data_IF_641677893471
#
_entry.id   IF_641677893471
#
_cell.length_a   1.000
_cell.length_b   1.000
_cell.length_c   1.000
_cell.angle_alpha   90.00
_cell.angle_beta   90.00
_cell.angle_gamma   90.00
#
_symmetry.space_group_name_H-M   'P 1'
#
loop_
_entity.id
_entity.type
_entity.pdbx_description
1 polymer ?
#
# COMPACT_ATOMS: atom_id res chain seq x y z
N UNK A 1 -71.62 -52.88 -22.85
CA UNK A 1 -71.34 -54.24 -22.30
C UNK A 1 -70.16 -53.47 -20.96
N UNK A 2 -71.07 -53.74 -19.78
CA UNK A 2 -70.16 -53.71 -18.38
C UNK A 2 -69.71 -52.48 -18.05
N UNK A 3 -69.69 -51.49 -17.26
CA UNK A 3 -70.51 -51.58 -16.00
C UNK A 3 -69.27 -52.52 -14.43
N UNK A 4 -68.84 -51.48 -13.66
CA UNK A 4 -68.92 -51.48 -12.46
C UNK A 4 -68.13 -50.05 -11.94
N UNK A 5 -68.94 -49.33 -10.92
CA UNK A 5 -68.90 -48.88 -9.74
C UNK A 5 -67.62 -49.55 -8.50
N UNK A 6 -67.44 -48.54 -7.86
CA UNK A 6 -66.75 -49.08 -6.27
C UNK A 6 -65.95 -47.89 -6.09
N UNK A 7 -66.22 -47.14 -5.09
CA UNK A 7 -66.67 -47.23 -3.53
C UNK A 7 -66.20 -45.62 -3.14
N UNK A 8 -66.86 -44.98 -2.70
CA UNK A 8 -66.32 -43.90 -1.71
C UNK A 8 -65.64 -44.31 -0.48
N UNK A 9 -64.69 -43.84 0.11
CA UNK A 9 -64.44 -43.98 1.31
C UNK A 9 -64.09 -42.54 2.24
N UNK A 10 -65.20 -42.09 2.94
CA UNK A 10 -64.91 -40.93 3.70
C UNK A 10 -63.80 -41.31 5.23
N UNK A 11 -62.52 -40.80 5.32
CA UNK A 11 -61.99 -40.83 6.69
C UNK A 11 -61.99 -39.75 7.12
N UNK A 12 -62.83 -39.73 8.09
CA UNK A 12 -62.84 -38.53 9.17
C UNK A 12 -61.53 -38.28 9.98
N UNK A 13 -61.02 -37.35 9.73
CA UNK A 13 -59.31 -36.95 10.70
C UNK A 13 -59.71 -36.05 11.75
N UNK A 14 -59.15 -36.39 12.79
CA UNK A 14 -59.80 -35.27 13.85
C UNK A 14 -58.74 -34.26 13.99
N UNK A 15 -58.57 -33.04 13.98
CA UNK A 15 -57.71 -31.86 14.01
C UNK A 15 -57.22 -31.74 15.49
N UNK A 16 -56.27 -32.21 16.18
CA UNK A 16 -55.46 -31.94 16.98
C UNK A 16 -54.87 -30.51 17.11
N UNK A 17 -55.67 -29.46 17.41
CA UNK A 17 -55.05 -28.05 17.62
C UNK A 17 -53.56 -28.25 18.86
N UNK A 18 -52.61 -28.09 18.27
CA UNK A 18 -51.31 -27.55 18.96
C UNK A 18 -51.20 -26.81 19.22
N UNK A 19 -51.13 -26.09 20.41
CA UNK A 19 -50.88 -24.69 21.20
C UNK A 19 -49.58 -24.76 21.22
N UNK A 20 -48.76 -24.24 20.57
CA UNK A 20 -47.27 -23.90 20.64
C UNK A 20 -47.33 -22.81 21.40
N UNK A 21 -46.66 -22.66 22.92
CA UNK A 21 -46.56 -21.66 24.05
C UNK A 21 -44.88 -21.30 23.29
N UNK A 22 -45.03 -20.17 22.19
CA UNK A 22 -43.77 -19.61 21.94
C UNK A 22 -43.24 -18.95 23.04
N UNK A 23 -41.82 -19.76 23.70
CA UNK A 23 -41.05 -18.98 25.00
C UNK A 23 -40.45 -17.94 24.32
N UNK A 24 -40.21 -16.54 24.36
CA UNK A 24 -39.50 -15.39 24.20
C UNK A 24 -38.09 -15.70 24.20
N UNK A 25 -37.57 -15.95 23.44
CA UNK A 25 -35.55 -16.41 23.37
C UNK A 25 -35.13 -14.77 23.01
N UNK A 26 -35.12 -14.71 24.68
CA UNK A 26 -34.01 -12.84 24.50
C UNK A 26 -33.00 -12.96 23.65
N UNK A 27 -33.19 -12.55 22.89
CA UNK A 27 -31.73 -11.92 21.77
C UNK A 27 -30.98 -11.32 22.60
N UNK A 28 -29.89 -11.59 23.12
CA UNK A 28 -28.98 -10.92 23.88
C UNK A 28 -28.10 -10.10 22.57
N UNK A 29 -28.27 -8.94 22.49
CA UNK A 29 -27.60 -8.17 21.18
C UNK A 29 -25.82 -8.44 22.09
N UNK A 30 -25.33 -9.11 21.16
CA UNK A 30 -23.94 -9.17 21.10
C UNK A 30 -23.64 -7.93 21.04
N UNK A 31 -22.48 -6.97 21.62
CA UNK A 31 -22.43 -5.86 21.62
C UNK A 31 -21.22 -5.81 20.26
N UNK A 32 -20.81 -4.83 19.53
CA UNK A 32 -20.12 -4.65 18.61
C UNK A 32 -18.68 -5.15 19.30
N UNK A 33 -18.49 -6.09 18.49
CA UNK A 33 -17.29 -7.31 18.94
C UNK A 33 -16.19 -6.28 18.23
N UNK A 34 -14.99 -5.69 18.96
CA UNK A 34 -13.92 -4.72 18.94
C UNK A 34 -13.30 -5.40 17.49
N UNK A 35 -13.42 -4.56 16.60
CA UNK A 35 -12.95 -5.59 15.04
C UNK A 35 -11.63 -5.43 15.16
N UNK A 36 -10.74 -6.30 15.29
CA UNK A 36 -9.38 -6.59 14.95
C UNK A 36 -8.69 -5.77 14.13
N UNK A 37 -7.98 -5.21 13.88
CA UNK A 37 -6.98 -4.63 12.73
C UNK A 37 -6.80 -5.26 11.69
N UNK A 38 -6.92 -4.98 10.38
CA UNK A 38 -6.99 -5.69 9.20
C UNK A 38 -5.44 -6.11 9.11
N UNK A 39 -4.75 -7.32 9.22
CA UNK A 39 -3.07 -7.40 9.29
C UNK A 39 -3.04 -6.81 8.06
N UNK A 40 -1.54 -6.63 7.39
CA UNK A 40 -0.89 -6.54 6.46
C UNK A 40 -1.36 -7.19 5.49
N UNK A 41 -1.28 -6.80 4.31
CA UNK A 41 -2.00 -7.83 3.21
C UNK A 41 -0.50 -7.87 2.44
N UNK A 42 0.01 -8.89 2.14
CA UNK A 42 1.08 -9.56 1.60
C UNK A 42 0.86 -9.16 -0.30
N UNK A 43 1.11 -8.93 -1.29
CA UNK A 43 0.98 -9.20 -2.26
C UNK A 43 0.39 -10.97 -2.78
N UNK A 44 -0.48 -10.73 -3.72
CA UNK A 44 -1.06 -12.17 -3.78
C UNK A 44 -0.05 -13.36 -4.75
N UNK A 45 0.88 -12.88 -5.52
CA UNK A 45 1.30 -13.17 -6.31
C UNK A 45 3.10 -13.33 -5.77
N UNK A 46 3.27 -12.80 -4.35
CA UNK A 46 4.50 -12.73 -3.23
C UNK A 46 5.08 -14.58 -3.44
N UNK A 47 6.40 -14.92 -3.93
CA UNK A 47 6.73 -16.09 -3.95
C UNK A 47 7.24 -16.15 -2.33
N UNK A 48 7.40 -17.25 -2.06
CA UNK A 48 8.36 -17.48 -0.70
C UNK A 48 9.70 -17.83 -1.19
N UNK A 49 10.26 -17.04 -0.16
CA UNK A 49 12.32 -17.42 0.03
C UNK A 49 13.02 -17.28 1.35
N UNK A 50 13.03 -18.30 1.59
CA UNK A 50 13.86 -18.75 2.59
C UNK A 50 15.29 -17.44 2.74
N UNK A 51 15.48 -16.67 3.23
CA UNK A 51 16.73 -15.75 3.24
C UNK A 51 17.58 -16.76 3.91
N UNK A 52 19.50 -16.71 3.42
CA UNK A 52 20.30 -17.29 3.74
C UNK A 52 21.16 -16.21 5.23
N UNK A 53 21.69 -17.13 5.86
CA UNK A 53 22.42 -16.45 6.76
C UNK A 53 23.61 -16.06 6.14
N UNK A 54 24.05 -16.52 5.33
CA UNK A 54 25.54 -16.08 4.68
C UNK A 54 25.36 -15.52 3.04
N UNK A 55 26.20 -14.85 2.59
CA UNK A 55 26.03 -14.44 0.94
C UNK A 55 26.10 -15.53 0.52
N UNK A 56 27.28 -16.88 0.57
CA UNK A 56 27.69 -18.06 -0.34
C UNK A 56 26.26 -18.69 -0.49
N UNK A 57 25.15 -18.93 0.34
CA UNK A 57 24.11 -19.40 0.01
C UNK A 57 22.98 -18.91 -0.11
N UNK A 58 22.58 -17.54 -0.37
CA UNK A 58 21.70 -16.58 -0.79
C UNK A 58 20.87 -17.10 -2.29
N UNK A 59 20.00 -16.57 -1.51
CA UNK A 59 18.80 -17.46 -2.42
C UNK A 59 18.36 -15.99 -3.94
N UNK A 60 18.19 -16.51 -4.78
CA UNK A 60 18.47 -15.35 -6.01
C UNK A 60 16.70 -14.55 -5.98
N UNK A 61 17.20 -13.20 -6.25
CA UNK A 61 15.41 -12.28 -6.07
C UNK A 61 15.42 -11.82 -8.23
N UNK A 62 14.35 -11.92 -8.58
CA UNK A 62 14.64 -11.84 -9.77
C UNK A 62 14.04 -10.80 -9.68
N UNK A 63 14.68 -9.77 -10.87
CA UNK A 63 14.26 -7.88 -11.03
C UNK A 63 12.67 -8.54 -11.83
N UNK A 64 11.47 -7.64 -11.10
CA UNK A 64 9.90 -7.49 -11.00
C UNK A 64 9.54 -8.33 -10.08
N UNK A 65 10.28 -9.34 -9.38
CA UNK A 65 9.58 -10.04 -8.22
C UNK A 65 9.06 -9.26 -6.98
N UNK A 66 8.41 -10.16 -6.73
CA UNK A 66 7.71 -10.08 -5.33
C UNK A 66 8.05 -10.96 -4.11
N UNK A 67 8.38 -10.99 -3.04
CA UNK A 67 8.59 -12.02 -2.46
C UNK A 67 8.81 -12.08 -0.58
N UNK A 68 7.90 -12.99 -0.16
CA UNK A 68 8.03 -13.10 1.09
C UNK A 68 8.52 -14.41 1.81
N UNK A 69 9.46 -13.34 2.86
CA UNK A 69 10.45 -13.59 3.94
C UNK A 69 10.15 -13.97 5.15
N UNK A 70 11.36 -14.21 6.11
CA UNK A 70 10.85 -14.04 7.38
C UNK A 70 12.48 -13.26 7.66
N UNK A 71 12.40 -12.53 8.91
CA UNK A 71 13.30 -11.79 9.62
C UNK A 71 13.46 -12.59 11.08
N UNK A 72 14.56 -13.04 11.12
CA UNK A 72 14.97 -13.97 12.54
C UNK A 72 14.89 -12.67 13.66
N UNK A 73 14.60 -12.61 14.84
CA UNK A 73 15.15 -11.32 16.10
C UNK A 73 16.46 -10.95 16.37
N UNK A 74 17.22 -12.19 16.10
CA UNK A 74 18.94 -11.88 16.00
C UNK A 74 19.48 -12.31 14.82
N UNK A 75 20.66 -11.55 14.01
CA UNK A 75 21.32 -12.21 13.11
C UNK A 75 20.88 -11.05 11.68
N UNK A 76 21.49 -11.73 10.59
CA UNK A 76 20.91 -11.22 9.54
C UNK A 76 20.43 -12.29 8.26
N UNK A 77 19.94 -12.07 7.69
CA UNK A 77 18.96 -12.44 6.00
C UNK A 77 19.53 -12.24 5.03
N UNK A 78 19.83 -12.95 4.26
CA UNK A 78 20.80 -12.29 2.63
C UNK A 78 20.27 -12.90 1.50
N UNK A 79 20.31 -12.13 0.49
CA UNK A 79 19.64 -12.78 -0.66
C UNK A 79 20.28 -11.94 -1.94
N UNK A 80 20.30 -12.62 -3.00
CA UNK A 80 21.17 -12.55 -3.85
C UNK A 80 20.29 -11.74 -5.52
N UNK A 81 21.35 -10.25 -5.90
CA UNK A 81 20.58 -10.22 -7.26
C UNK A 81 21.73 -10.08 -8.47
N UNK A 82 21.11 -10.98 -9.65
CA UNK A 82 22.07 -10.94 -10.36
C UNK A 82 22.14 -9.64 -11.95
N UNK A 83 22.93 -8.55 -11.31
CA UNK A 83 22.77 -6.83 -12.26
C UNK A 83 23.55 -7.12 -13.43
N UNK A 84 23.21 -6.58 -14.40
CA UNK A 84 23.86 -5.58 -15.88
C UNK A 84 24.84 -4.95 -14.55
N UNK A 85 25.78 -4.17 -16.05
CA UNK A 85 26.53 -3.05 -16.12
C UNK A 85 25.77 -1.82 -16.36
N UNK A 86 24.49 -1.62 -16.28
CA UNK A 86 24.16 -0.07 -16.46
C UNK A 86 22.53 0.30 -16.15
N UNK A 87 22.06 -0.63 -15.75
CA UNK A 87 20.48 -0.52 -14.87
C UNK A 87 20.75 0.17 -13.56
N UNK A 88 20.21 0.78 -12.69
CA UNK A 88 19.90 1.12 -11.24
C UNK A 88 18.94 -0.14 -10.41
N UNK A 89 19.34 -0.16 -10.08
CA UNK A 89 18.63 -1.36 -9.03
C UNK A 89 18.37 -1.26 -7.53
N UNK A 90 16.92 -1.48 -7.42
CA UNK A 90 16.77 -1.42 -6.20
C UNK A 90 15.55 -2.67 -5.39
N UNK A 91 16.55 -2.63 -4.05
CA UNK A 91 15.16 -3.62 -3.06
C UNK A 91 14.48 -3.14 -2.39
N UNK A 92 13.25 -2.60 -2.21
CA UNK A 92 12.13 -2.37 -1.25
C UNK A 92 12.05 -3.82 0.09
N UNK A 93 12.34 -3.84 1.42
CA UNK A 93 12.00 -4.41 2.20
C UNK A 93 10.90 -3.83 3.19
N UNK A 94 10.00 -4.51 3.40
CA UNK A 94 8.85 -4.14 4.20
C UNK A 94 8.85 -5.33 5.46
N UNK A 95 9.28 -4.76 6.51
CA UNK A 95 9.06 -5.94 7.90
C UNK A 95 7.82 -5.82 8.29
N UNK A 96 7.33 -6.42 8.77
CA UNK A 96 5.82 -6.46 9.50
C UNK A 96 5.88 -7.49 10.88
N UNK A 97 6.18 -6.94 11.86
CA UNK A 97 5.71 -7.43 13.25
C UNK A 97 4.44 -8.05 13.51
N UNK A 98 4.53 -8.98 14.21
CA UNK A 98 2.91 -8.94 14.25
C UNK A 98 2.19 -8.35 15.55
N UNK A 99 1.46 -7.66 14.95
CA UNK A 99 0.66 -7.39 16.11
C UNK A 99 0.53 -7.33 17.33
N UNK A 100 0.73 -8.28 17.75
CA UNK A 100 0.51 -8.34 19.31
C UNK A 100 2.38 -8.41 20.36
N UNK A 101 3.51 -8.46 19.06
CA UNK A 101 4.79 -8.42 19.89
C UNK A 101 5.11 -6.77 20.51
N UNK A 102 6.04 -6.27 21.18
CA UNK A 102 6.53 -5.22 21.55
C UNK A 102 7.52 -4.80 21.04
N UNK A 103 8.05 -3.44 20.63
CA UNK A 103 8.34 -2.74 19.95
C UNK A 103 9.46 -1.90 20.63
N UNK A 104 10.93 -1.00 20.68
CA UNK A 104 11.56 -0.38 21.41
C UNK A 104 11.13 0.79 20.11
N UNK A 105 11.54 2.27 20.76
CA UNK A 105 11.88 3.46 19.95
C UNK A 105 12.84 3.15 19.30
N UNK A 106 14.09 2.65 18.89
CA UNK A 106 14.97 2.25 17.81
C UNK A 106 14.90 0.81 17.49
N UNK A 107 14.07 0.05 17.63
CA UNK A 107 13.93 -1.63 16.91
C UNK A 107 13.36 -0.55 15.64
N UNK A 108 13.69 -1.84 14.40
CA UNK A 108 13.32 -1.49 13.26
C UNK A 108 14.30 -2.44 12.05
N UNK A 109 14.27 -2.48 11.05
CA UNK A 109 15.09 -2.76 10.05
C UNK A 109 16.45 -1.75 9.44
N UNK A 110 16.92 -2.84 8.64
CA UNK A 110 18.27 -2.03 8.35
C UNK A 110 18.42 -2.97 6.98
N UNK A 111 18.65 -2.35 5.95
CA UNK A 111 18.93 -3.12 4.35
C UNK A 111 20.53 -2.39 3.98
N UNK A 112 21.05 -3.42 3.41
CA UNK A 112 22.78 -3.10 3.12
C UNK A 112 22.79 -4.05 1.92
N UNK A 113 23.11 -2.97 0.89
CA UNK A 113 23.42 -3.52 -0.68
C UNK A 113 24.80 -3.62 -0.73
N UNK A 114 25.29 -5.01 -1.11
CA UNK A 114 27.03 -4.85 -1.24
C UNK A 114 27.37 -5.62 -3.05
N UNK A 115 27.94 -5.36 -3.71
CA UNK A 115 28.91 -6.14 -4.47
C UNK A 115 29.70 -7.29 -3.99
N UNK A 116 29.87 -8.04 -5.24
CA UNK A 116 30.54 -9.06 -5.15
C UNK A 116 32.20 -9.06 -4.04
N UNK A 117 32.45 -8.19 -3.93
CA UNK A 117 33.52 -7.61 -3.91
C UNK A 117 33.84 -7.67 -2.10
N UNK A 118 32.50 -7.33 -1.31
CA UNK A 118 32.06 -7.38 -0.54
C UNK A 118 31.97 -5.68 -0.53
N UNK A 119 32.41 -4.63 -1.12
CA UNK A 119 32.05 -2.66 -1.08
C UNK A 119 30.69 -2.87 -1.04
N UNK A 120 30.05 -1.88 0.36
CA UNK A 120 28.73 -1.22 0.39
C UNK A 120 28.33 -0.44 -0.50
N UNK A 121 27.22 -0.76 -1.44
CA UNK A 121 26.33 0.27 -2.58
C UNK A 121 25.74 1.47 -2.25
N UNK A 122 24.77 0.83 -1.04
CA UNK A 122 23.92 1.00 -0.14
C UNK A 122 23.76 0.58 1.05
N UNK A 123 23.09 2.01 2.20
CA UNK A 123 22.37 1.39 3.12
C UNK A 123 21.20 2.19 3.25
N UNK A 124 20.66 1.59 4.43
CA UNK A 124 19.09 2.35 4.98
C UNK A 124 18.86 1.84 6.18
N UNK A 125 18.07 2.37 6.81
CA UNK A 125 17.26 1.55 8.17
C UNK A 125 16.30 2.50 8.11
N UNK A 126 15.09 2.20 9.34
CA UNK A 126 14.14 2.73 9.67
C UNK A 126 13.53 2.38 11.17
N UNK A 127 12.72 2.80 11.46
CA UNK A 127 12.40 2.16 13.23
C UNK A 127 11.30 2.52 13.37
N UNK A 128 10.56 2.33 14.42
CA UNK A 128 8.95 2.42 15.04
C UNK A 128 8.80 4.28 15.72
N UNK A 129 9.75 4.72 15.95
CA UNK A 129 9.98 6.00 17.07
C UNK A 129 9.48 6.19 18.35
N UNK A 130 8.75 6.94 18.32
CA UNK A 130 8.63 7.32 19.90
C UNK A 130 6.58 6.44 20.27
N UNK A 131 6.11 6.20 18.96
CA UNK A 131 4.85 5.75 19.33
C UNK A 131 5.22 4.10 20.02
N UNK A 132 5.77 3.76 19.72
CA UNK A 132 6.32 2.20 20.18
C UNK A 132 5.46 1.45 19.79
N UNK A 133 5.15 1.48 18.55
CA UNK A 133 3.94 0.58 17.90
C UNK A 133 3.73 -0.36 16.81
N UNK A 134 3.87 -1.88 16.67
CA UNK A 134 4.26 -2.66 15.87
C UNK A 134 3.19 -2.33 14.56
N UNK A 135 3.72 -2.00 13.35
CA UNK A 135 3.32 -1.65 12.24
C UNK A 135 4.31 -1.94 11.16
N UNK A 136 3.88 -2.29 9.95
CA UNK A 136 4.58 -2.99 8.71
C UNK A 136 5.63 -1.20 8.91
N UNK A 137 7.00 -1.26 8.22
CA UNK A 137 8.33 -0.64 8.33
C UNK A 137 8.70 -0.85 7.05
N UNK A 138 8.98 0.18 5.88
CA UNK A 138 9.89 -0.45 4.98
C UNK A 138 11.74 0.78 4.97
N UNK A 139 12.38 -0.29 4.85
CA UNK A 139 13.83 0.57 4.12
C UNK A 139 13.80 -0.15 2.82
N UNK A 140 14.94 0.50 2.10
CA UNK A 140 14.60 0.17 0.91
C UNK A 140 16.60 0.09 0.34
N UNK A 141 17.19 -0.91 -0.58
CA UNK A 141 18.63 -0.92 -0.62
C UNK A 141 18.52 -0.77 -2.04
N UNK A 142 20.18 0.01 -2.65
CA UNK A 142 20.03 0.58 -3.95
C UNK A 142 21.41 0.51 -4.63
N UNK A 143 21.70 -0.20 -5.85
CA UNK A 143 22.75 -0.27 -6.24
C UNK A 143 22.32 0.78 -7.53
N UNK A 144 23.24 1.80 -7.64
CA UNK A 144 23.31 2.79 -8.78
C UNK A 144 24.42 3.24 -9.27
N UNK A 145 24.18 3.22 -10.88
CA UNK A 145 25.24 3.74 -11.71
C UNK A 145 25.37 4.94 -12.38
N UNK A 146 26.17 5.77 -11.28
CA UNK A 146 26.53 7.11 -11.20
C UNK A 146 27.45 7.39 -11.78
N UNK A 147 27.84 8.88 -12.41
CA UNK A 147 29.32 9.20 -12.80
C UNK A 147 30.36 9.44 -11.65
N UNK A 148 29.80 10.19 -10.39
CA UNK A 148 30.59 10.35 -9.20
C UNK A 148 30.93 9.05 -7.90
N UNK A 149 30.40 7.71 -8.88
CA UNK A 149 30.32 6.32 -7.82
C UNK A 149 31.23 5.19 -8.86
N UNK A 150 32.27 4.89 -8.22
CA UNK A 150 33.21 3.74 -8.67
C UNK A 150 32.97 2.81 -8.26
N UNK A 151 32.50 2.38 -7.36
CA UNK A 151 32.10 1.02 -6.66
C UNK A 151 30.82 0.31 -7.18
N UNK A 152 30.38 -0.76 -6.94
CA UNK A 152 29.57 -1.58 -7.74
C UNK A 152 28.72 -1.15 -8.72
N UNK A 153 29.36 -0.47 -9.35
CA UNK A 153 29.49 -0.94 -11.07
C UNK A 153 29.22 -1.73 -11.67
N UNK A 154 30.24 -3.19 -11.67
CA UNK A 154 30.20 -4.20 -12.16
C UNK A 154 28.95 -5.01 -12.67
N UNK A 155 28.74 -6.04 -13.51
CA UNK A 155 27.69 -7.02 -13.60
C UNK A 155 28.12 -8.05 -12.70
N UNK A 156 27.22 -8.31 -12.52
CA UNK A 156 27.08 -10.09 -11.89
C UNK A 156 26.33 -9.92 -10.06
N UNK A 157 26.75 -10.47 -9.36
CA UNK A 157 26.05 -11.16 -8.38
C UNK A 157 25.98 -9.85 -7.27
N UNK A 158 25.25 -9.45 -6.71
CA UNK A 158 24.68 -8.28 -5.29
C UNK A 158 24.01 -8.91 -4.55
N UNK A 159 24.21 -8.74 -2.99
CA UNK A 159 23.72 -9.25 -2.00
C UNK A 159 23.29 -8.32 -1.30
N UNK A 160 21.75 -8.85 -1.10
CA UNK A 160 20.88 -7.63 -0.24
C UNK A 160 20.95 -8.56 0.79
N UNK A 161 21.42 -7.90 2.26
CA UNK A 161 21.51 -8.14 3.58
C UNK A 161 20.28 -7.19 4.54
N UNK A 162 19.32 -8.22 5.06
CA UNK A 162 18.61 -7.99 6.13
C UNK A 162 18.56 -7.72 7.09
N UNK A 163 19.03 -6.82 8.53
CA UNK A 163 18.93 -7.42 9.45
C UNK A 163 17.68 -6.56 10.70
N UNK A 164 17.91 -6.37 11.83
CA UNK A 164 17.00 -6.00 12.92
C UNK A 164 17.93 -4.88 13.50
N UNK A 165 17.38 -3.29 13.32
CA UNK A 165 18.17 -2.28 14.59
C UNK A 165 17.57 -2.90 15.66
N UNK A 166 19.07 -3.00 16.94
CA UNK A 166 18.75 -2.81 18.50
C UNK A 166 17.78 -4.29 18.37
N UNK A 167 18.51 -5.50 18.22
CA UNK A 167 17.60 -6.74 18.41
C UNK A 167 17.19 -7.55 19.70
N UNK A 168 18.08 -6.50 20.73
CA UNK A 168 18.65 -6.81 22.18
C UNK A 168 17.81 -5.83 22.83
N UNK A 169 17.01 -4.92 22.15
CA UNK A 169 16.36 -3.78 22.37
C UNK A 169 15.55 -3.70 23.78
N UNK A 170 15.71 -3.17 25.12
CA UNK A 170 15.22 -3.35 26.31
C UNK A 170 13.25 -3.25 25.78
N UNK A 171 12.39 -3.98 26.18
CA UNK A 171 10.85 -3.80 25.54
C UNK A 171 10.90 -4.35 24.56
N UNK A 172 11.51 -5.58 23.36
CA UNK A 172 11.28 -5.51 22.21
C UNK A 172 11.12 -7.01 22.15
N UNK A 173 10.01 -7.86 21.94
CA UNK A 173 9.74 -8.93 21.75
C UNK A 173 10.97 -9.99 20.97
N UNK A 174 11.03 -10.67 21.01
CA UNK A 174 11.68 -12.05 20.23
C UNK A 174 11.54 -12.75 19.24
N UNK A 175 9.87 -12.40 18.66
CA UNK A 175 9.21 -12.64 17.77
C UNK A 175 9.72 -12.58 16.25
N UNK A 176 10.16 -13.28 15.20
CA UNK A 176 10.81 -13.05 13.88
C UNK A 176 9.57 -11.87 13.39
N UNK A 177 9.87 -11.42 12.42
CA UNK A 177 8.86 -10.99 11.50
C UNK A 177 8.59 -11.58 10.16
N UNK A 178 7.64 -11.34 9.60
CA UNK A 178 7.49 -11.38 8.47
C UNK A 178 8.08 -10.57 7.35
N UNK A 179 8.43 -10.59 5.96
CA UNK A 179 9.22 -9.44 5.57
C UNK A 179 8.26 -9.84 3.93
N UNK A 180 8.18 -8.75 3.13
CA UNK A 180 7.98 -8.29 1.94
C UNK A 180 9.18 -7.70 1.36
N UNK A 181 9.78 -8.30 0.36
CA UNK A 181 11.10 -7.72 -0.89
C UNK A 181 10.15 -7.39 -1.85
N UNK A 182 10.51 -6.51 -2.34
CA UNK A 182 10.50 -6.17 -4.25
C UNK A 182 11.55 -5.90 -4.53
N UNK A 183 11.99 -6.22 -5.52
CA UNK A 183 13.21 -6.18 -6.57
C UNK A 183 12.89 -5.74 -7.97
N UNK A 184 13.27 -4.09 -7.65
CA UNK A 184 13.53 -3.42 -8.91
C UNK A 184 14.72 -3.00 -9.57
N UNK A 185 14.18 -3.27 -10.74
CA UNK A 185 15.15 -1.98 -11.79
C UNK A 185 15.15 -0.61 -12.61
N UNK A 186 15.54 -0.16 -12.25
CA UNK A 186 15.61 0.96 -13.72
C UNK A 186 16.69 1.13 -14.87
N UNK A 187 16.34 1.63 -15.93
CA UNK A 187 17.09 1.03 -16.55
C UNK A 187 18.01 2.73 -17.09
N UNK A 188 18.91 2.08 -17.90
CA UNK A 188 19.90 3.53 -18.15
C UNK A 188 19.41 4.41 -18.60
N UNK A 189 19.43 6.00 -18.91
CA UNK A 189 18.90 6.89 -19.86
C UNK A 189 19.08 6.73 -21.17
N UNK A 190 18.48 6.87 -22.43
CA UNK A 190 18.98 7.05 -23.30
C UNK A 190 19.93 8.21 -23.77
N UNK A 191 19.71 9.37 -23.11
CA UNK A 191 20.49 10.51 -23.12
C UNK A 191 21.35 10.95 -21.93
N UNK A 192 22.30 11.62 -22.12
CA UNK A 192 23.14 12.17 -20.53
C UNK A 192 22.12 13.14 -20.22
N UNK A 193 21.53 13.46 -18.71
CA UNK A 193 20.91 14.39 -18.31
C UNK A 193 21.60 15.40 -17.55
N UNK A 194 21.20 15.87 -16.59
CA UNK A 194 21.82 16.51 -15.75
C UNK A 194 22.42 16.08 -14.71
N UNK A 195 23.30 16.34 -13.88
CA UNK A 195 24.31 15.44 -13.12
C UNK A 195 24.62 16.30 -11.37
N UNK A 196 23.36 17.29 -11.38
CA UNK A 196 23.38 17.69 -10.15
C UNK A 196 21.73 18.08 -9.71
N UNK A 197 21.25 18.13 -8.69
CA UNK A 197 19.80 18.09 -8.51
C UNK A 197 19.37 19.54 -8.55
N UNK A 198 18.56 19.72 -9.35
CA UNK A 198 17.86 20.88 -9.39
C UNK A 198 17.51 22.31 -8.13
N UNK A 199 18.63 23.15 -7.85
CA UNK A 199 19.03 24.31 -6.54
C UNK A 199 17.34 24.91 -6.50
N UNK A 200 16.31 25.27 -7.00
CA UNK A 200 16.05 26.23 -6.93
C UNK A 200 14.33 25.78 -7.28
N UNK A 201 13.37 26.17 -6.34
CA UNK A 201 12.27 24.93 -6.38
C UNK A 201 11.36 25.92 -5.45
N UNK A 202 9.40 25.79 -5.56
CA UNK A 202 9.07 26.24 -4.55
C UNK A 202 8.90 25.85 -3.37
N UNK A 203 9.75 26.32 -2.15
CA UNK A 203 9.50 25.19 -1.10
C UNK A 203 8.39 26.17 0.28
N UNK A 204 7.54 27.11 -0.29
CA UNK A 204 6.36 28.17 1.15
C UNK A 204 5.61 26.47 0.97
N UNK A 205 5.18 27.01 2.34
CA UNK A 205 4.01 25.64 2.73
C UNK A 205 3.02 25.99 2.45
N UNK A 206 2.70 24.98 1.08
CA UNK A 206 1.23 25.19 0.73
C UNK A 206 0.28 25.01 1.87
N UNK A 207 -1.38 26.25 1.90
CA UNK A 207 -1.87 26.23 2.66
C UNK A 207 -2.81 24.86 2.11
N UNK A 208 -3.06 24.22 3.56
CA UNK A 208 -4.14 22.78 3.24
C UNK A 208 -5.27 23.05 2.20
N UNK A 209 -5.11 21.52 1.54
CA UNK A 209 -6.00 21.83 0.85
C UNK A 209 -7.81 22.24 1.49
N UNK A 210 -8.86 23.08 0.74
CA UNK A 210 -9.65 23.18 1.44
C UNK A 210 -11.16 22.44 0.20
N UNK A 211 -12.51 21.74 0.76
CA UNK A 211 -13.23 21.02 0.40
C UNK A 211 -14.18 20.21 1.06
N UNK A 212 -15.31 19.46 0.62
CA UNK A 212 -15.62 18.99 1.10
C UNK A 212 -15.00 17.37 1.34
N UNK A 213 -15.01 16.64 2.11
CA UNK A 213 -14.62 14.97 2.56
C UNK A 213 -15.20 14.25 1.52
N UNK A 214 -13.89 13.24 1.09
CA UNK A 214 -15.19 11.87 0.35
C UNK A 214 -14.55 11.16 1.01
N UNK A 215 -15.06 9.80 1.64
CA UNK A 215 -15.17 9.14 2.00
C UNK A 215 -13.91 7.79 0.97
N UNK A 216 -13.24 7.40 1.50
CA UNK A 216 -12.20 6.44 0.93
C UNK A 216 -11.10 5.44 1.69
N UNK A 217 -11.83 4.12 1.79
CA UNK A 217 -11.04 3.25 2.98
C UNK A 217 -9.64 2.44 2.24
N UNK A 218 -8.63 2.80 3.24
CA UNK A 218 -7.34 2.48 3.02
C UNK A 218 -7.12 1.24 2.74
N UNK A 219 -5.71 0.77 2.49
CA UNK A 219 -5.70 -0.52 1.49
C UNK A 219 -5.15 -1.13 3.34
N UNK A 220 -4.48 -2.26 3.06
CA UNK A 220 -3.96 -2.78 4.02
C UNK A 220 -2.10 -3.20 3.79
N UNK A 221 -1.68 -2.96 2.32
CA UNK A 221 -0.50 -3.07 2.23
C UNK A 221 -0.22 -2.61 1.07
N UNK A 222 0.95 -2.16 0.74
CA UNK A 222 1.26 -1.75 -0.18
C UNK A 222 0.74 -1.53 -2.32
N UNK A 223 1.06 -3.22 -2.15
CA UNK A 223 0.35 -3.75 -3.66
C UNK A 223 -1.18 -3.48 -3.61
N UNK A 224 -2.26 -3.75 -2.51
CA UNK A 224 -3.50 -2.97 -2.64
C UNK A 224 -4.18 -1.85 -1.99
N UNK A 225 -3.31 -0.82 -1.72
CA UNK A 225 -2.79 0.61 -1.27
C UNK A 225 -4.03 1.33 -2.15
N UNK A 226 -5.10 1.65 -1.88
CA UNK A 226 -6.11 2.51 -2.12
C UNK A 226 -5.40 3.73 -3.19
N UNK A 227 -5.91 3.64 -4.42
CA UNK A 227 -5.80 4.61 -5.17
C UNK A 227 -6.62 5.99 -4.98
N UNK A 228 -5.65 6.88 -4.80
CA UNK A 228 -6.50 8.71 -4.34
C UNK A 228 -5.87 9.99 -5.44
N UNK A 229 -6.39 10.73 -6.06
CA UNK A 229 -5.86 11.57 -6.52
C UNK A 229 -5.64 13.41 -5.66
N UNK A 230 -5.57 14.24 -6.12
CA UNK A 230 -5.65 15.18 -4.85
C UNK A 230 -7.19 16.00 -4.88
N UNK A 231 -7.61 15.54 -3.82
CA UNK A 231 -8.20 15.92 -2.79
C UNK A 231 -8.40 15.88 -0.63
N UNK A 232 -9.79 15.96 -0.56
CA UNK A 232 -10.13 15.79 0.97
C UNK A 232 -10.67 14.01 0.47
N UNK A 233 -9.69 13.75 1.81
CA UNK A 233 -9.99 11.87 1.79
C UNK A 233 -10.86 11.61 3.22
N UNK A 234 -11.59 11.52 3.80
CA UNK A 234 -11.83 10.93 4.87
C UNK A 234 -12.17 9.29 5.32
N UNK A 235 -11.66 8.75 6.63
CA UNK A 235 -11.56 7.06 6.91
C UNK A 235 -11.78 7.09 8.51
N UNK A 236 -11.96 5.96 8.97
CA UNK A 236 -12.03 5.66 9.64
C UNK A 236 -10.73 4.85 10.16
N UNK A 237 -9.59 5.11 10.75
CA UNK A 237 -8.74 4.47 11.71
C UNK A 237 -8.46 3.77 13.00
N UNK A 238 -8.17 2.69 13.38
CA UNK A 238 -8.23 1.80 14.58
C UNK A 238 -7.05 1.96 15.44
N UNK A 239 -6.48 2.21 16.81
CA UNK A 239 -5.66 1.65 17.37
C UNK A 239 -4.89 0.57 17.13
N UNK A 240 -3.63 0.29 16.33
CA UNK A 240 -2.61 -0.72 15.69
C UNK A 240 -2.61 -1.10 14.05
N UNK A 241 -4.44 -0.33 13.74
CA UNK A 241 -4.40 -0.10 12.33
C UNK A 241 -2.97 0.45 11.01
N UNK A 242 -3.23 0.25 10.33
CA UNK A 242 -2.19 0.69 9.35
C UNK A 242 -2.77 1.09 8.31
N UNK A 243 -2.91 1.98 7.23
CA UNK A 243 -3.86 1.76 6.24
C UNK A 243 -3.05 2.76 5.21
N UNK A 244 -2.80 1.76 4.05
CA UNK A 244 -2.34 2.59 2.54
C UNK A 244 -3.25 3.11 1.64
N UNK A 245 -2.28 4.40 1.27
CA UNK A 245 -3.18 4.54 -0.24
C UNK A 245 -1.78 5.35 -1.17
N UNK A 246 -2.24 5.27 -2.47
CA UNK A 246 -1.01 5.15 -3.47
C UNK A 246 -2.44 6.56 -4.17
N UNK A 247 -0.79 7.22 -4.72
CA UNK A 247 -1.25 8.90 -5.12
C UNK A 247 -0.32 8.90 -6.09
N UNK A 248 -0.99 8.68 -7.78
CA UNK A 248 -0.05 9.46 -9.01
C UNK A 248 0.26 10.38 -8.69
N UNK A 249 2.03 10.99 -8.72
CA UNK A 249 3.21 12.28 -8.98
C UNK A 249 3.80 11.46 -10.41
N UNK A 250 3.57 12.57 -10.98
CA UNK A 250 4.46 12.89 -12.41
C UNK A 250 5.53 13.83 -12.35
N UNK A 251 6.37 13.61 -13.15
CA UNK A 251 7.82 14.51 -13.38
C UNK A 251 7.23 15.87 -13.69
N UNK A 252 8.26 16.75 -12.69
CA UNK A 252 7.83 18.07 -12.09
C UNK A 252 7.06 18.51 -11.46
N UNK A 253 5.51 17.59 -10.86
CA UNK A 253 4.58 17.52 -10.10
C UNK A 253 5.45 17.09 -8.76
N UNK A 254 4.71 18.06 -7.64
CA UNK A 254 5.11 18.27 -6.14
C UNK A 254 3.73 17.66 -5.01
N UNK A 255 4.11 16.68 -4.52
CA UNK A 255 2.83 16.54 -3.37
C UNK A 255 3.20 17.10 -2.24
N UNK A 256 2.00 17.71 -1.34
CA UNK A 256 1.58 18.14 -0.55
C UNK A 256 0.84 17.14 0.12
N UNK A 257 0.79 17.10 1.52
CA UNK A 257 -0.12 15.71 2.63
C UNK A 257 0.21 16.38 3.82
N UNK A 258 -0.97 16.79 4.35
CA UNK A 258 -1.42 17.03 5.73
C UNK A 258 -2.71 16.07 6.07
N UNK A 259 -2.52 15.16 7.19
CA UNK A 259 -3.39 14.05 8.17
C UNK A 259 -3.77 14.87 9.25
N UNK A 260 -4.80 14.56 9.63
CA UNK A 260 -5.82 15.32 10.57
C UNK A 260 -6.29 13.60 11.13
N UNK A 261 -6.46 13.72 13.02
CA UNK A 261 -6.87 12.68 13.44
C UNK A 261 -8.19 13.83 14.27
N UNK A 262 -9.37 13.28 14.08
CA UNK A 262 -10.16 13.92 14.56
C UNK A 262 -10.47 13.45 16.15
N UNK A 263 -11.79 14.70 17.12
CA UNK A 263 -11.80 14.25 18.09
C UNK A 263 -12.94 13.12 18.76
N UNK A 264 -12.50 12.81 20.06
CA UNK A 264 -12.88 11.98 20.45
C UNK A 264 -14.09 12.78 21.48
N UNK A 265 -15.05 11.83 21.61
CA UNK A 265 -15.83 12.11 23.43
C UNK A 265 -15.64 11.09 24.19
N UNK A 266 -14.63 10.53 24.32
CA UNK A 266 -14.31 9.33 25.11
C UNK A 266 -14.35 10.24 26.84
N UNK A 267 -14.41 11.61 26.90
CA UNK A 267 -14.12 12.32 27.86
C UNK A 267 -12.63 12.27 28.58
N UNK A 268 -12.00 11.31 28.47
CA UNK A 268 -10.41 10.94 29.00
C UNK A 268 -9.73 12.57 29.20
N UNK A 269 -8.58 12.07 29.88
CA UNK A 269 -7.61 13.47 29.36
C UNK A 269 -6.40 12.73 29.79
N UNK A 270 -5.33 12.85 28.42
CA UNK A 270 -4.12 12.40 28.73
C UNK A 270 -3.23 13.02 27.36
N UNK A 271 -2.10 12.66 26.92
CA UNK A 271 -1.66 12.75 25.71
C UNK A 271 -1.20 11.30 24.98
N UNK A 272 -0.83 11.18 23.60
CA UNK A 272 -0.36 10.09 23.27
C UNK A 272 0.86 10.60 21.77
N UNK A 273 2.06 10.67 22.26
CA UNK A 273 2.77 11.48 21.33
C UNK A 273 3.09 10.70 20.14
N UNK A 274 3.02 11.02 18.72
CA UNK A 274 2.98 10.56 17.37
C UNK A 274 1.83 8.94 17.53
N UNK A 275 0.67 9.54 18.03
CA UNK A 275 -0.35 9.18 18.00
C UNK A 275 -1.19 8.32 16.49
N UNK A 276 -0.61 9.71 15.73
CA UNK A 276 -1.36 9.22 13.87
C UNK A 276 0.31 9.63 13.68
N UNK A 277 0.62 8.40 13.23
CA UNK A 277 2.51 8.75 12.00
C UNK A 277 1.52 8.72 10.59
N UNK A 278 2.31 9.32 9.56
CA UNK A 278 2.04 9.28 8.36
C UNK A 278 3.45 9.13 7.50
N UNK A 279 3.71 8.17 6.84
CA UNK A 279 4.49 8.61 6.19
C UNK A 279 4.80 8.28 5.01
N UNK A 280 5.68 8.98 3.95
CA UNK A 280 5.32 9.18 2.61
C UNK A 280 6.64 8.13 2.01
N UNK A 281 6.26 7.27 1.02
CA UNK A 281 7.01 6.50 0.14
C UNK A 281 7.21 6.88 -1.16
N UNK A 282 8.58 6.70 -2.00
CA UNK A 282 8.32 6.35 -3.16
C UNK A 282 8.11 5.46 -3.71
N UNK A 283 7.76 5.13 -5.63
CA UNK A 283 7.42 4.12 -6.35
C UNK A 283 8.15 2.79 -5.60
N UNK A 284 9.33 2.75 -5.50
CA UNK A 284 10.45 2.05 -4.96
C UNK A 284 10.18 1.76 -3.54
N UNK A 285 9.64 2.45 -2.84
CA UNK A 285 9.01 2.18 -1.43
C UNK A 285 9.80 2.54 -0.24
N UNK A 286 11.16 3.31 -0.99
CA UNK A 286 11.91 4.07 0.08
C UNK A 286 11.13 5.36 0.17
N UNK A 287 11.61 5.63 1.69
CA UNK A 287 11.18 6.75 2.53
C UNK A 287 11.28 7.60 1.95
N UNK A 288 10.53 9.11 1.97
CA UNK A 288 10.54 10.37 1.30
C UNK A 288 10.42 11.27 2.79
N UNK A 289 9.80 11.30 3.32
CA UNK A 289 9.22 12.36 4.51
C UNK A 289 8.39 11.87 5.49
N UNK A 290 8.10 11.55 6.92
CA UNK A 290 7.23 11.55 8.01
C UNK A 290 6.72 12.96 8.47
N UNK A 291 5.55 12.25 9.37
CA UNK A 291 4.90 13.33 10.41
C UNK A 291 4.04 12.54 11.39
N UNK A 292 4.69 12.86 12.71
CA UNK A 292 4.03 12.29 13.72
C UNK A 292 3.09 13.55 14.48
N UNK A 293 1.73 12.63 14.63
CA UNK A 293 0.89 13.22 14.95
C UNK A 293 0.29 12.98 16.36
N UNK A 294 0.88 14.16 17.22
CA UNK A 294 -0.06 13.97 18.80
C UNK A 294 -1.32 14.15 19.29
N UNK A 295 -1.92 13.42 20.11
CA UNK A 295 -3.53 13.39 20.46
C UNK A 295 -3.70 13.45 21.76
N UNK A 296 -4.44 14.03 22.17
CA UNK A 296 -5.22 14.40 22.76
C UNK A 296 -6.60 14.69 23.41
N UNK A 297 -7.36 13.76 22.41
CA UNK A 297 -8.63 13.76 22.52
C UNK A 297 -9.44 15.09 21.65
N UNK A 298 -9.00 15.73 21.20
CA UNK A 298 -9.19 16.62 20.51
C UNK A 298 -8.90 17.04 18.94
N UNK A 299 -9.56 17.46 17.91
CA UNK A 299 -9.02 17.21 16.51
C UNK A 299 -7.82 17.97 16.75
N UNK A 300 -6.41 17.27 15.62
CA UNK A 300 -4.97 17.40 15.62
C UNK A 300 -4.42 17.31 14.01
N UNK A 301 -3.86 17.66 13.59
CA UNK A 301 -3.06 17.69 12.43
C UNK A 301 -1.58 18.01 12.12
N UNK A 302 -0.91 17.19 11.37
CA UNK A 302 0.58 17.54 10.69
C UNK A 302 0.41 17.70 9.42
N UNK A 303 1.56 17.92 8.62
CA UNK A 303 1.59 18.35 7.53
C UNK A 303 2.74 18.06 7.52
N UNK A 304 3.26 16.86 6.46
CA UNK A 304 4.41 16.68 5.83
C UNK A 304 5.19 18.35 5.46
N UNK A 305 6.83 18.30 5.90
CA UNK A 305 7.66 19.03 5.24
C UNK A 305 7.47 19.43 4.18
N UNK A 306 7.64 20.45 3.23
CA UNK A 306 7.82 21.08 1.77
C UNK A 306 8.38 20.19 1.29
N UNK A 307 8.27 19.74 0.17
CA UNK A 307 8.93 18.57 -0.64
C UNK A 307 9.05 19.10 -2.45
N UNK A 308 10.24 18.90 -2.65
CA UNK A 308 10.85 19.30 -4.21
C UNK A 308 9.59 18.91 -4.81
N UNK A 309 9.23 19.48 -6.04
CA UNK A 309 9.21 18.60 -7.40
C UNK A 309 9.38 17.51 -7.78
N UNK A 310 8.99 16.24 -7.98
CA UNK A 310 9.65 14.89 -8.78
C UNK A 310 10.19 15.03 -9.87
N UNK A 311 11.63 14.90 -10.00
CA UNK A 311 12.66 15.14 -10.95
C UNK A 311 13.76 13.87 -10.64
N UNK A 312 14.15 13.47 -12.15
CA UNK A 312 14.99 12.37 -12.31
C UNK A 312 16.40 13.08 -11.39
N UNK A 313 16.81 14.52 -11.54
CA UNK A 313 17.82 14.93 -11.32
C UNK A 313 18.21 14.66 -9.72
N UNK A 314 16.90 14.82 -8.95
CA UNK A 314 16.97 14.71 -7.72
C UNK A 314 18.19 13.76 -6.99
N UNK A 315 18.02 12.42 -7.84
CA UNK A 315 18.92 11.41 -7.30
C UNK A 315 20.82 12.09 -6.94
N UNK A 316 20.98 13.06 -7.10
CA UNK A 316 21.92 13.74 -6.97
C UNK A 316 22.26 14.46 -5.69
N UNK A 317 20.88 14.83 -5.10
CA UNK A 317 21.13 15.50 -4.11
C UNK A 317 21.58 14.89 -3.00
N UNK A 318 21.83 16.16 -1.80
CA UNK A 318 22.73 15.45 -0.93
C UNK A 318 22.40 15.02 0.25
N UNK A 319 20.96 15.44 0.06
CA UNK A 319 19.93 15.01 1.46
C UNK A 319 19.02 13.27 1.06
N UNK A 320 18.67 12.75 1.51
CA UNK A 320 18.30 11.24 1.42
C UNK A 320 16.84 12.09 0.89
N UNK A 321 15.88 13.12 1.67
CA UNK A 321 14.19 13.13 1.34
C UNK A 321 14.49 13.13 0.08
N UNK A 322 15.48 14.66 -0.23
CA UNK A 322 15.14 15.30 -2.06
C UNK A 322 15.38 13.89 -3.28
N UNK A 323 16.47 13.53 -2.26
CA UNK A 323 16.89 12.36 -3.27
C UNK A 323 16.02 11.13 -3.67
N UNK A 324 15.19 10.92 -3.02
CA UNK A 324 14.02 10.22 -2.92
C UNK A 324 13.02 10.51 -3.93
N UNK A 325 12.63 11.88 -4.22
CA UNK A 325 11.81 12.01 -5.17
C UNK A 325 12.46 12.13 -6.34
N UNK A 326 12.77 11.21 -6.76
CA UNK A 326 13.30 10.92 -8.31
C UNK A 326 12.73 10.43 -9.49
N UNK A 327 11.82 9.81 -9.00
CA UNK A 327 10.88 8.88 -9.81
C UNK A 327 9.17 9.15 -9.69
N UNK A 328 9.05 9.31 -11.15
CA UNK A 328 7.40 9.37 -11.41
C UNK A 328 6.94 8.10 -11.02
N UNK A 329 5.41 8.01 -10.49
CA UNK A 329 4.89 6.75 -10.54
C UNK A 329 3.54 6.92 -8.88
N UNK A 330 3.35 5.68 -8.52
CA UNK A 330 2.30 6.09 -7.42
C UNK A 330 3.43 6.24 -6.03
N UNK A 331 3.35 7.25 -5.65
CA UNK A 331 3.94 7.51 -4.13
C UNK A 331 2.91 6.88 -3.13
N UNK A 332 3.03 6.16 -2.26
CA UNK A 332 1.93 5.59 -1.13
C UNK A 332 2.56 6.50 0.19
N UNK A 333 1.07 7.05 0.38
CA UNK A 333 0.90 7.49 2.20
C UNK A 333 0.22 6.54 2.78
N UNK A 334 1.12 6.12 3.97
CA UNK A 334 0.88 5.27 5.22
C UNK A 334 0.81 5.76 6.32
N UNK A 335 -1.02 5.41 6.72
CA UNK A 335 -1.04 6.11 8.26
C UNK A 335 -1.23 4.88 8.93
N UNK A 336 -0.45 5.29 9.97
CA UNK A 336 -0.74 4.50 11.24
C UNK A 336 -1.21 4.81 12.18
N UNK A 337 -1.80 4.74 13.21
CA UNK A 337 -2.50 5.00 14.90
C UNK A 337 -1.94 4.09 15.46
N UNK A 338 -1.23 4.55 16.45
CA UNK A 338 -0.24 3.71 17.52
C UNK A 338 -1.47 3.47 18.25
N UNK A 339 -1.00 2.09 19.02
CA UNK A 339 -1.56 0.89 19.86
C UNK A 339 -2.08 1.55 21.18
N UNK A 340 -0.95 2.58 21.56
CA UNK A 340 -1.27 3.12 22.85
C UNK A 340 -2.65 4.13 23.06
N UNK A 341 -3.05 4.54 21.69
CA UNK A 341 -3.85 5.44 21.64
C UNK A 341 -5.30 4.96 22.27
N UNK A 342 -5.60 3.53 22.31
CA UNK A 342 -6.22 2.35 23.39
C UNK A 342 -6.69 2.66 24.48
N UNK A 343 -5.10 2.43 25.31
CA UNK A 343 -5.18 2.61 26.44
C UNK A 343 -6.01 3.96 27.41
N UNK A 344 -5.57 5.25 26.31
CA UNK A 344 -6.51 6.40 27.10
C UNK A 344 -8.22 6.99 26.65
N UNK A 345 -7.97 6.62 25.09
CA UNK A 345 -9.07 7.25 24.42
C UNK A 345 -10.15 5.19 23.88
N UNK A 346 -9.65 4.55 24.12
CA UNK A 346 -10.48 3.48 23.74
C UNK A 346 -10.86 2.95 22.80
N UNK A 347 -11.17 1.68 21.92
CA UNK A 347 -10.63 1.12 20.34
C UNK A 347 -11.45 2.25 19.38
N UNK A 348 -11.97 2.80 19.65
CA UNK A 348 -11.91 3.74 18.22
C UNK A 348 -13.37 3.05 17.64
N UNK A 349 -13.61 3.16 16.16
CA UNK A 349 -12.87 3.82 14.90
C UNK A 349 -12.73 5.72 15.49
N UNK A 350 -11.47 5.96 15.51
CA UNK A 350 -11.15 7.31 14.89
C UNK A 350 -11.46 8.17 13.72
N UNK A 351 -11.84 9.50 13.67
CA UNK A 351 -11.83 9.67 12.03
C UNK A 351 -10.57 10.25 12.01
N UNK A 352 -10.05 10.13 10.60
CA UNK A 352 -9.16 10.30 9.89
C UNK A 352 -9.45 11.09 8.64
N UNK A 353 -8.33 12.29 8.25
CA UNK A 353 -8.40 12.82 7.61
C UNK A 353 -7.85 12.93 6.36
N UNK A 354 -6.97 13.08 5.35
CA UNK A 354 -6.14 13.08 4.46
C UNK A 354 -6.29 14.37 3.63
N UNK A 355 -5.68 15.56 3.83
CA UNK A 355 -5.39 16.53 2.48
C UNK A 355 -4.26 16.60 1.46
N UNK A 356 -4.92 15.84 0.60
CA UNK A 356 -3.74 15.48 -0.73
C UNK A 356 -3.42 16.36 -1.81
N UNK A 357 -2.47 17.32 -2.04
CA UNK A 357 -1.89 18.14 -3.18
C UNK A 357 -1.10 17.98 -4.51
N UNK A 358 -1.48 17.68 -5.29
CA UNK A 358 -0.59 17.54 -6.49
C UNK A 358 -0.82 18.92 -6.74
N UNK A 359 1.05 19.51 -7.01
CA UNK A 359 0.77 20.66 -7.60
C UNK A 359 2.13 20.60 -8.71
N UNK A 360 2.05 21.60 -9.77
CA UNK A 360 2.50 21.56 -11.04
C UNK A 360 2.20 20.85 -12.43
N UNK A 361 2.66 21.03 -13.41
CA UNK A 361 2.00 20.33 -14.46
C UNK A 361 2.84 19.72 -14.80
N UNK A 362 2.50 18.03 -14.80
CA UNK A 362 3.03 16.83 -15.41
C UNK A 362 4.13 17.00 -16.83
N UNK A 363 5.07 16.63 -16.94
CA UNK A 363 6.44 17.23 -17.51
C UNK A 363 7.23 16.18 -18.23
N UNK A 364 7.81 15.97 -18.94
CA UNK A 364 8.32 14.89 -19.62
C UNK A 364 9.71 14.22 -18.89
N UNK A 365 9.50 13.21 -18.75
CA UNK A 365 10.51 12.35 -17.69
C UNK A 365 11.87 11.66 -18.76
N UNK A 366 12.96 11.45 -18.19
CA UNK A 366 14.06 10.86 -18.97
C UNK A 366 13.25 10.42 -19.67
N UNK A 367 14.28 10.07 -21.16
CA UNK A 367 13.90 9.09 -22.08
C UNK A 367 14.86 7.61 -21.45
N UNK A 368 13.98 6.53 -21.21
CA UNK A 368 14.64 5.65 -21.01
C UNK A 368 15.41 4.46 -22.02
N UNK A 369 16.48 3.19 -22.29
CA UNK A 369 16.93 3.21 -23.42
C UNK A 369 16.36 1.67 -22.73
N UNK A 370 15.14 1.41 -21.94
CA UNK A 370 14.51 0.05 -21.89
C UNK A 370 13.53 0.33 -20.78
N UNK A 371 12.54 -0.69 -20.42
CA UNK A 371 11.87 -0.66 -19.65
C UNK A 371 12.23 -0.93 -18.35
N UNK A 372 11.39 -0.71 -17.01
CA UNK A 372 11.31 -0.84 -15.77
C UNK A 372 11.22 -2.07 -15.66
N UNK A 373 11.84 -2.64 -14.11
CA UNK A 373 10.98 -3.85 -13.98
C UNK A 373 10.82 -3.87 -12.27
N UNK A 374 9.35 -4.02 -11.90
CA UNK A 374 8.50 -4.06 -12.60
C UNK A 374 8.03 -2.91 -14.01
N UNK A 375 7.19 -3.32 -14.80
CA UNK A 375 7.35 -2.53 -15.94
C UNK A 375 6.36 -1.37 -15.41
N UNK A 376 6.44 -0.16 -15.84
CA UNK A 376 5.18 1.11 -15.59
C UNK A 376 5.82 1.84 -14.34
N UNK A 377 6.74 0.58 -12.86
CA UNK A 377 6.65 1.04 -11.86
C UNK A 377 6.93 2.86 -11.72
N UNK A 378 8.16 3.26 -12.58
CA UNK A 378 8.66 4.85 -12.90
C UNK A 378 7.68 5.49 -13.59
N UNK A 379 6.46 5.41 -14.14
CA UNK A 379 5.66 5.75 -14.51
C UNK A 379 4.43 5.95 -13.86
N UNK A 380 3.72 7.33 -14.37
CA UNK A 380 2.00 7.58 -14.12
C UNK A 380 1.36 7.53 -15.32
N UNK A 381 0.41 6.25 -15.74
CA UNK A 381 -0.34 6.03 -17.01
C UNK A 381 -1.84 6.82 -16.85
N UNK A 382 -2.25 6.72 -17.57
CA UNK A 382 -3.56 7.23 -17.93
C UNK A 382 -4.69 6.62 -16.41
N UNK A 383 -4.13 4.99 -16.83
CA UNK A 383 -4.82 4.06 -15.67
C UNK A 383 -4.58 4.60 -14.34
N UNK A 384 -3.83 5.01 -14.00
CA UNK A 384 -3.48 5.09 -12.79
C UNK A 384 -3.65 6.12 -12.16
N UNK A 385 -3.87 7.59 -13.24
CA UNK A 385 -4.90 8.93 -13.10
C UNK A 385 -6.64 8.38 -12.55
N UNK A 386 -6.56 7.45 -13.63
CA UNK A 386 -8.32 6.89 -13.87
C UNK A 386 -8.62 6.38 -12.29
N UNK A 387 -7.53 5.26 -12.40
CA UNK A 387 -7.90 4.84 -10.69
C UNK A 387 -8.08 5.02 -9.66
N UNK A 388 -6.93 6.44 -9.64
CA UNK A 388 -7.54 7.41 -8.43
C UNK A 388 -8.35 8.25 -8.33
N UNK A 389 -8.65 8.76 -9.57
CA UNK A 389 -10.17 9.72 -9.14
C UNK A 389 -10.92 8.54 -8.96
N UNK A 390 -11.54 7.53 -9.57
CA UNK A 390 -12.36 6.65 -9.07
C UNK A 390 -12.16 5.55 -7.71
N UNK A 391 -10.97 5.83 -7.42
CA UNK A 391 -10.74 4.82 -5.82
C UNK A 391 -10.90 3.31 -5.96
N UNK A 392 -10.44 2.39 -7.09
CA UNK A 392 -10.22 1.84 -7.82
C UNK A 392 -9.10 1.03 -7.86
N UNK A 393 -8.59 0.05 -7.44
CA UNK A 393 -7.01 0.03 -7.76
C UNK A 393 -6.83 -0.96 -8.91
N UNK A 394 -5.69 -0.32 -9.96
CA UNK A 394 -5.80 -0.83 -11.68
C UNK A 394 -5.81 -2.10 -11.51
N UNK A 395 -5.27 -3.04 -10.80
CA UNK A 395 -4.91 -4.00 -10.81
C UNK A 395 -5.89 -5.29 -10.43
N UNK A 396 -7.67 -4.37 -9.72
CA UNK A 396 -8.98 -5.50 -9.57
C UNK A 396 -9.21 -5.86 -10.94
N UNK A 397 -8.44 -7.39 -11.04
CA UNK A 397 -9.50 -7.80 -12.76
C UNK A 397 -10.88 -8.16 -12.22
N UNK A 398 -11.38 -7.81 -11.01
CA UNK A 398 -12.77 -8.53 -10.50
C UNK A 398 -13.74 -7.33 -11.03
N UNK A 399 -13.16 -6.35 -10.59
CA UNK A 399 -14.16 -5.11 -11.25
C UNK A 399 -14.36 -5.40 -12.90
N UNK A 400 -13.24 -5.27 -13.03
CA UNK A 400 -13.06 -5.04 -14.62
C UNK A 400 -13.84 -6.23 -15.78
N UNK A 401 -13.38 -7.34 -15.31
CA UNK A 401 -14.42 -8.79 -15.54
C UNK A 401 -15.94 -8.69 -15.15
N UNK A 402 -16.14 -8.42 -14.19
CA UNK A 402 -17.57 -7.37 -13.93
C UNK A 402 -17.87 -6.35 -14.93
N UNK A 403 -17.33 -5.54 -15.47
CA UNK A 403 -17.64 -4.48 -16.81
C UNK A 403 -17.72 -5.28 -17.78
N UNK A 404 -16.54 -5.86 -17.87
CA UNK A 404 -16.72 -6.35 -19.44
C UNK A 404 -17.64 -7.32 -19.38
N UNK A 405 -18.34 -8.33 -18.52
CA UNK A 405 -19.33 -9.41 -18.53
C UNK A 405 -20.23 -8.48 -18.94
N UNK A 406 -20.50 -7.99 -17.69
CA UNK A 406 -21.78 -7.10 -17.99
C UNK A 406 -21.80 -6.14 -19.17
N UNK A 407 -20.80 -5.92 -19.67
CA UNK A 407 -20.90 -4.44 -21.14
C UNK A 407 -21.41 -5.56 -22.50
N UNK A 408 -20.51 -6.74 -22.33
CA UNK A 408 -20.33 -7.84 -23.28
C UNK A 408 -22.18 -8.67 -23.20
N UNK A 409 -22.49 -8.85 -21.67
CA UNK A 409 -23.64 -9.28 -21.97
C UNK A 409 -24.73 -8.45 -22.57
N UNK A 410 -24.91 -7.16 -22.10
CA UNK A 410 -26.17 -6.09 -22.54
C UNK A 410 -26.15 -6.22 -23.94
N UNK A 411 -24.85 -5.70 -24.11
CA UNK A 411 -24.28 -5.36 -26.08
C UNK A 411 -24.93 -6.49 -26.65
N UNK A 412 -24.83 -8.19 -26.07
CA UNK A 412 -25.27 -9.22 -27.07
C UNK A 412 -26.59 -9.11 -27.26
N UNK A 413 -26.97 -8.77 -25.98
CA UNK A 413 -28.69 -9.30 -25.50
C UNK A 413 -29.31 -7.86 -26.38
N UNK A 414 -28.82 -6.86 -26.56
CA UNK A 414 -29.50 -5.86 -27.26
C UNK A 414 -29.11 -6.06 -29.23
N UNK A 415 -28.44 -6.60 -29.23
CA UNK A 415 -27.65 -6.93 -30.96
C UNK A 415 -28.62 -8.61 -31.17
N UNK A 416 -29.04 -9.68 -30.51
CA UNK A 416 -29.85 -10.48 -30.70
C UNK A 416 -31.28 -9.99 -30.81
N UNK A 417 -31.57 -8.40 -29.71
CA UNK A 417 -33.35 -8.34 -29.72
C UNK A 417 -32.87 -7.27 -31.10
N UNK A 418 -32.51 -6.87 -31.52
CA UNK A 418 -32.30 -6.08 -32.93
C UNK A 418 -32.58 -6.93 -33.80
N UNK A 419 -31.61 -8.04 -34.34
CA UNK A 419 -31.71 -9.39 -34.78
C UNK A 419 -33.28 -9.83 -35.22
N UNK A 420 -33.88 -10.36 -34.28
CA UNK A 420 -35.12 -10.97 -34.16
C UNK A 420 -35.92 -9.82 -34.37
N UNK A 421 -36.11 -8.40 -33.62
CA UNK A 421 -37.31 -7.53 -33.94
C UNK A 421 -36.87 -7.21 -35.81
N UNK A 422 -35.66 -7.38 -36.74
CA UNK A 422 -35.32 -6.82 -38.09
C UNK A 422 -35.74 -7.95 -38.83
N UNK A 423 -36.07 -9.27 -37.92
CA UNK A 423 -36.66 -10.39 -39.03
C UNK A 423 -38.00 -10.41 -38.84
N UNK A 424 -38.91 -9.98 -37.76
CA UNK A 424 -40.16 -9.60 -37.52
C UNK A 424 -40.54 -8.99 -38.14
N UNK A 425 -39.93 -7.57 -38.31
CA UNK A 425 -40.23 -6.41 -38.91
C UNK A 425 -40.83 -6.78 -40.92
N UNK A 426 -39.08 -7.55 -40.92
CA UNK A 426 -39.38 -7.89 -42.58
C UNK A 426 -40.21 -9.52 -43.21
N UNK A 427 -40.98 -9.86 -42.10
CA UNK A 427 -41.97 -10.89 -42.10
C UNK A 427 -43.48 -9.66 -42.24
N UNK A 428 -43.49 -8.95 -41.19
CA UNK A 428 -45.03 -8.27 -41.55
C UNK A 428 -44.93 -7.08 -42.58
N UNK A 429 -44.34 -7.31 -43.97
CA UNK A 429 -43.91 -6.50 -44.90
C UNK A 429 -44.88 -7.37 -46.36
N UNK A 430 -44.58 -9.04 -46.10
CA UNK A 430 -44.83 -9.49 -46.94
C UNK A 430 -46.57 -10.06 -47.03
N UNK A 431 -47.12 -9.57 -46.36
CA UNK A 431 -48.80 -10.12 -46.20
C UNK A 431 -49.61 -9.33 -47.02
#
# INVERSE_FOLDING_TARGET
MAVRLGALAVILGATATATATAVPVAATAAGPASATPSPYAFADGAQSVEGARSTGNAPLLKSGGTYKSSLPSSGKVSYRLDLDAVSNAYVSVTAVPSPDSTVSVIDGVKVTVQDAEGNTCSTDNTSFGTARSPHPIAAWGMREISPGKALCRKAGAHYVTVERVDPDGEGSSPDAWDLELVAMTEPRTAKTGPTSAPGVWNSATPQPLQGEAERRKGGAGFTGATPIDQGVWQDDIRPGQTLFYAVPVDWGQQISVTAELGSTDSGSTGYTPDALDLTLYNPARGDVADVGVGYNGGQNSGSLPPLPPVDHANRYAATAQVSALRFAGSYYLVAHLAQGVADTYGDGPFPMTLRVRVSGQPQSGPEYAGESEPKGVFEVSDQDREAAAEGVAAGDDTAMRALAVGGIGTGSALLVGLGVWTVLARRGTAA
#
